data_IF_951882539197
#
_entry.id   IF_951882539197
#
_cell.length_a   1.000
_cell.length_b   1.000
_cell.length_c   1.000
_cell.angle_alpha   90.00
_cell.angle_beta   90.00
_cell.angle_gamma   90.00
#
_symmetry.space_group_name_H-M   'P 1'
#
loop_
_entity.id
_entity.type
_entity.pdbx_description
1 polymer ?
#
# COMPACT_ATOMS: atom_id res chain seq x y z
N UNK A 1 -18.41 -2.87 -15.01
CA UNK A 1 -17.71 -3.48 -14.09
C UNK A 1 -15.90 -3.35 -14.05
N UNK A 2 -15.26 -4.05 -15.17
CA UNK A 2 -13.63 -4.04 -14.88
C UNK A 2 -12.89 -2.69 -14.57
N UNK A 3 -13.59 -1.40 -14.81
CA UNK A 3 -12.71 0.00 -14.99
C UNK A 3 -12.92 -0.04 -13.52
N UNK A 4 -14.49 -0.32 -12.86
CA UNK A 4 -14.44 0.33 -11.52
C UNK A 4 -13.21 -0.51 -10.61
N UNK A 5 -13.15 -1.78 -10.83
CA UNK A 5 -12.20 -2.43 -9.92
C UNK A 5 -11.05 -1.90 -10.22
N UNK A 6 -10.17 -1.70 -11.42
CA UNK A 6 -8.92 -0.49 -11.38
C UNK A 6 -9.03 0.48 -10.40
N UNK A 7 -10.72 1.49 -10.38
CA UNK A 7 -10.42 2.70 -9.75
C UNK A 7 -10.79 2.34 -8.08
N UNK A 8 -11.06 1.30 -7.87
CA UNK A 8 -11.69 0.80 -6.62
C UNK A 8 -9.58 0.50 -5.59
N UNK A 9 -9.24 -0.06 -6.57
CA UNK A 9 -7.44 -0.37 -6.11
C UNK A 9 -7.41 0.76 -6.47
N UNK A 10 -6.99 1.60 -7.20
CA UNK A 10 -6.83 3.19 -7.09
C UNK A 10 -6.92 3.65 -5.69
N UNK A 11 -8.16 4.02 -5.62
CA UNK A 11 -8.86 4.35 -4.56
C UNK A 11 -8.53 4.21 -3.13
N UNK A 12 -8.48 2.75 -2.86
CA UNK A 12 -7.54 1.55 -1.96
C UNK A 12 -5.95 2.48 -1.47
N UNK A 13 -5.23 2.12 -2.53
CA UNK A 13 -3.78 3.16 -2.37
C UNK A 13 -3.70 4.20 -2.05
N UNK A 14 -4.66 5.17 -2.50
CA UNK A 14 -4.92 6.36 -1.92
C UNK A 14 -5.12 6.48 -0.30
N UNK A 15 -5.94 5.88 -0.29
CA UNK A 15 -6.67 6.25 1.72
C UNK A 15 -5.30 4.86 2.08
N UNK A 16 -4.88 4.19 1.78
CA UNK A 16 -3.67 3.52 2.85
C UNK A 16 -2.58 4.59 2.85
N UNK A 17 -2.18 5.14 1.92
CA UNK A 17 -1.33 6.44 1.32
C UNK A 17 -1.51 7.57 2.26
N UNK A 18 -2.85 8.05 2.19
CA UNK A 18 -2.51 9.06 3.32
C UNK A 18 -2.76 8.83 4.56
N UNK A 19 -3.30 7.79 4.74
CA UNK A 19 -3.37 7.13 6.29
C UNK A 19 -1.53 6.93 6.65
N UNK A 20 -0.80 6.20 5.76
CA UNK A 20 0.64 6.25 6.32
C UNK A 20 1.19 7.41 6.24
N UNK A 21 1.06 8.43 5.33
CA UNK A 21 1.60 10.22 5.66
C UNK A 21 1.76 10.49 7.39
N UNK A 22 -0.05 10.21 6.97
CA UNK A 22 -0.27 11.10 8.34
C UNK A 22 0.12 9.95 9.40
N UNK A 23 0.33 8.78 9.87
CA UNK A 23 1.29 8.31 10.94
C UNK A 23 2.49 8.51 10.80
N UNK A 24 3.52 8.87 9.70
CA UNK A 24 4.35 9.31 9.77
C UNK A 24 5.05 11.00 10.19
N UNK A 25 3.29 11.63 10.06
CA UNK A 25 3.82 13.37 10.43
C UNK A 25 3.32 13.40 11.40
N UNK A 26 2.87 12.62 12.30
CA UNK A 26 2.56 12.94 13.73
C UNK A 26 3.33 12.18 14.66
N UNK A 27 4.52 12.53 15.12
CA UNK A 27 5.44 11.55 15.93
C UNK A 27 4.64 10.82 17.46
N UNK A 28 3.99 11.34 17.81
CA UNK A 28 3.00 10.79 18.75
C UNK A 28 2.45 9.60 18.36
N UNK A 29 2.08 9.27 16.92
CA UNK A 29 1.45 8.03 16.48
C UNK A 29 2.92 7.24 16.16
N UNK A 30 3.79 7.63 15.68
CA UNK A 30 5.46 7.01 15.63
C UNK A 30 6.09 6.24 16.88
N UNK A 31 5.50 5.02 16.69
CA UNK A 31 6.46 3.98 17.82
C UNK A 31 4.58 3.73 18.77
N UNK A 32 3.81 4.16 18.68
CA UNK A 32 2.61 3.44 18.94
C UNK A 32 2.38 2.06 18.68
N UNK A 33 1.20 1.63 19.76
CA UNK A 33 0.65 0.12 18.90
C UNK A 33 0.16 0.11 17.90
N UNK A 34 -0.44 1.34 17.45
CA UNK A 34 -1.47 2.00 16.52
C UNK A 34 -0.60 1.65 15.67
N UNK A 35 0.98 1.85 15.28
CA UNK A 35 1.22 1.96 14.17
C UNK A 35 1.55 0.56 13.48
N UNK A 36 1.57 -0.52 14.33
CA UNK A 36 1.23 -1.84 13.90
C UNK A 36 0.24 -2.29 13.29
N UNK A 37 -1.28 -1.40 13.05
CA UNK A 37 -1.83 -1.58 12.98
C UNK A 37 -2.14 -0.85 11.29
N UNK A 38 -1.04 -0.15 11.30
CA UNK A 38 -0.93 0.81 9.55
C UNK A 38 -0.17 -0.76 9.01
N UNK A 39 0.84 -1.18 9.29
CA UNK A 39 1.12 -2.24 8.97
C UNK A 39 0.93 -3.24 8.32
N UNK A 40 -0.37 -3.99 9.55
CA UNK A 40 -0.94 -4.76 8.84
C UNK A 40 -2.04 -4.12 7.64
N UNK A 41 -2.38 -2.94 8.11
CA UNK A 41 -3.23 -2.55 6.94
C UNK A 41 -2.36 -2.41 5.14
N UNK A 42 -1.28 -2.11 5.33
CA UNK A 42 -0.47 -1.83 3.93
C UNK A 42 -0.36 -3.76 3.77
N UNK A 43 0.40 -4.64 4.44
CA UNK A 43 0.55 -5.66 4.24
C UNK A 43 -1.02 -6.55 3.48
N UNK A 44 -2.11 -6.49 4.31
CA UNK A 44 -3.33 -7.22 3.55
C UNK A 44 -4.03 -6.37 2.72
N UNK A 45 -3.97 -4.52 2.92
CA UNK A 45 -4.66 -4.22 1.34
C UNK A 45 -3.66 -4.25 0.32
N UNK A 46 -2.44 -4.36 0.44
CA UNK A 46 -1.97 -3.70 -0.77
C UNK A 46 -1.82 -5.12 -1.52
N UNK A 47 -1.52 -5.97 -1.32
CA UNK A 47 -2.19 -7.48 -2.03
C UNK A 47 -3.23 -7.45 -3.23
N UNK A 48 -4.58 -7.33 -1.89
CA UNK A 48 -6.16 -6.93 -2.42
C UNK A 48 -5.82 -6.09 -3.49
N UNK A 49 -5.73 -4.75 -3.46
CA UNK A 49 -5.53 -4.08 -4.37
C UNK A 49 -4.83 -4.26 -5.38
N UNK A 50 -3.52 -5.18 -5.32
CA UNK A 50 -2.68 -5.17 -6.64
C UNK A 50 -3.70 -6.64 -7.30
N UNK A 51 -3.98 -7.59 -6.41
CA UNK A 51 -4.75 -8.30 -7.58
C UNK A 51 -6.64 -7.41 -7.92
N UNK A 52 -6.93 -7.12 -7.19
CA UNK A 52 -7.54 -6.04 -7.69
C UNK A 52 -7.44 -5.95 -9.11
N UNK A 53 -6.57 -5.16 -9.18
CA UNK A 53 -6.04 -4.28 -10.50
C UNK A 53 -5.51 -5.44 -11.28
N UNK A 54 -5.20 -6.34 -11.24
CA UNK A 54 -4.52 -7.48 -12.28
C UNK A 54 -6.04 -8.20 -12.24
N UNK A 55 -6.86 -8.12 -12.04
CA UNK A 55 -8.63 -9.15 -12.73
C UNK A 55 -8.98 -7.50 -13.76
N UNK A 56 -8.45 -6.25 -13.43
CA UNK A 56 -8.95 -5.22 -14.17
C UNK A 56 -8.49 -5.10 -15.82
N UNK A 57 -7.60 -6.49 -15.88
CA UNK A 57 -7.29 -6.20 -17.69
C UNK A 57 -8.07 -6.39 -18.42
N UNK A 58 -8.15 -6.20 -19.38
CA UNK A 58 -8.95 -5.80 -20.44
C UNK A 58 -8.15 -6.29 -22.01
N UNK A 59 -8.76 -7.40 -22.73
CA UNK A 59 -7.97 -7.90 -24.24
C UNK A 59 -6.60 -7.94 -23.91
N UNK A 60 -6.14 -9.00 -22.31
CA UNK A 60 -5.04 -9.18 -22.14
C UNK A 60 -3.86 -7.61 -22.03
N UNK A 61 -4.09 -6.60 -21.99
CA UNK A 61 -3.67 -5.43 -21.36
C UNK A 61 -4.02 -4.62 -20.55
N UNK A 62 -2.84 -4.41 -19.13
CA UNK A 62 -3.64 -3.12 -18.18
C UNK A 62 -4.05 -2.22 -18.68
N UNK A 63 -5.01 -1.27 -18.09
CA UNK A 63 -4.94 0.02 -18.09
C UNK A 63 -4.15 0.35 -16.86
N UNK A 64 -3.83 2.09 -17.52
CA UNK A 64 -3.05 3.24 -17.31
C UNK A 64 -3.07 3.10 -14.88
N UNK A 65 -4.39 3.06 -15.11
CA UNK A 65 -4.39 3.39 -13.68
C UNK A 65 -4.56 2.19 -13.11
N UNK A 66 -4.42 0.86 -13.80
CA UNK A 66 -4.24 -0.71 -13.15
C UNK A 66 -2.59 -0.60 -12.66
N UNK A 67 -2.20 -0.05 -13.82
CA UNK A 67 -0.47 -0.20 -14.23
C UNK A 67 -0.19 0.90 -12.43
N UNK A 68 -0.26 1.92 -12.67
CA UNK A 68 -0.44 3.26 -11.40
C UNK A 68 -0.73 2.21 -9.55
N UNK A 69 -1.91 1.46 -10.04
CA UNK A 69 -2.58 1.36 -8.81
C UNK A 69 -1.43 -0.06 -8.18
N UNK A 70 -0.93 -0.69 -9.54
CA UNK A 70 -0.31 -1.91 -8.99
C UNK A 70 1.36 -1.22 -8.35
N UNK A 71 1.78 -0.32 -9.00
CA UNK A 71 3.29 0.45 -9.14
C UNK A 71 3.05 0.86 -7.48
N UNK A 72 1.80 1.67 -7.28
CA UNK A 72 2.04 2.42 -5.80
C UNK A 72 1.41 1.45 -4.87
N UNK A 73 0.54 0.40 -4.76
CA UNK A 73 0.92 -0.77 -4.07
C UNK A 73 2.12 -1.50 -3.85
N UNK A 74 2.88 -1.69 -4.95
CA UNK A 74 3.79 -2.37 -4.85
C UNK A 74 4.99 -1.32 -3.94
N UNK A 75 4.99 -0.23 -3.97
CA UNK A 75 6.14 0.66 -3.60
C UNK A 75 5.52 0.92 -2.38
N UNK A 76 4.44 1.00 -1.64
CA UNK A 76 3.64 0.70 -0.26
C UNK A 76 4.45 -0.67 0.50
N UNK A 77 4.62 -1.80 -0.58
CA UNK A 77 5.01 -2.43 0.26
C UNK A 77 6.63 -2.68 0.11
N UNK A 78 7.30 -2.20 -0.44
CA UNK A 78 8.96 -2.03 -0.62
C UNK A 78 8.83 -1.25 0.63
N UNK A 79 8.31 0.10 0.68
CA UNK A 79 8.38 1.08 2.01
C UNK A 79 8.38 0.47 3.39
N UNK A 80 7.54 -0.75 3.42
CA UNK A 80 7.38 -1.16 4.29
C UNK A 80 8.71 -2.19 4.86
N UNK A 81 9.35 -3.06 3.99
CA UNK A 81 10.45 -3.94 4.04
C UNK A 81 11.06 -2.98 4.32
N UNK A 82 11.30 -2.33 3.43
CA UNK A 82 12.77 -1.47 3.97
C UNK A 82 12.63 -0.28 5.34
N UNK A 83 11.90 -0.11 5.82
CA UNK A 83 10.90 0.68 7.14
C UNK A 83 11.26 -0.41 8.06
N UNK A 84 10.98 -1.50 8.04
CA UNK A 84 11.32 -2.54 8.79
C UNK A 84 12.44 -3.21 9.14
N UNK A 85 13.22 -3.62 7.54
CA UNK A 85 14.57 -3.23 7.58
C UNK A 85 15.65 -2.54 8.74
N UNK A 86 15.30 -1.83 8.17
CA UNK A 86 16.23 0.18 8.86
C UNK A 86 15.31 -0.12 10.10
N UNK A 87 13.93 -0.61 10.91
CA UNK A 87 14.21 -0.56 12.34
C UNK A 87 15.16 -1.42 12.58
N UNK A 88 15.11 -2.73 12.42
CA UNK A 88 15.71 -3.81 12.60
C UNK A 88 17.44 -3.43 12.40
N UNK A 89 18.32 -3.05 11.71
CA UNK A 89 19.27 -2.86 11.41
C UNK A 89 19.85 -1.31 12.36
N UNK A 90 18.93 -0.65 12.59
CA UNK A 90 19.45 0.26 13.16
C UNK A 90 19.02 0.54 15.06
N UNK A 91 18.18 -0.17 15.53
CA UNK A 91 17.67 -0.73 16.68
C UNK A 91 18.05 -1.89 17.20
N UNK A 92 18.42 -2.95 16.37
CA UNK A 92 19.22 -4.34 16.92
C UNK A 92 18.06 -4.85 17.16
N UNK A 93 17.14 -5.11 17.00
CA UNK A 93 15.91 -6.11 17.39
C UNK A 93 15.12 -6.86 16.56
#
# INVERSE_FOLDING_TARGET
>A
MRRYVSHLSLVLFVCITLFTLYSFLFPFVAGSPFQGLWFAAILLLSPVGILLALVSKYRGSLSRIGITAIAGHSMLLLFLVLYMTLGYLILGV
#
